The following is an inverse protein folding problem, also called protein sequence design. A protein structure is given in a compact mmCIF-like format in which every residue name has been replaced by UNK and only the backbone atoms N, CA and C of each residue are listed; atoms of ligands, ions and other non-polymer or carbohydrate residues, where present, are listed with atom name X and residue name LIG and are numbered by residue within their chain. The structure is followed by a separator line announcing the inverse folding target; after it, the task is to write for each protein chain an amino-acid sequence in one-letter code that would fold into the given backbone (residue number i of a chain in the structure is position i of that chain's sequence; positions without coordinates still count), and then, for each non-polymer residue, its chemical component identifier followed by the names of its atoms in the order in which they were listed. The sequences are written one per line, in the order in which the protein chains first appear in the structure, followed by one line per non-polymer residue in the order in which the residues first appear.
data_IF_379842430793
#
_entry.id   IF_379842430793
#
_cell.length_a   1.000
_cell.length_b   1.000
_cell.length_c   1.000
_cell.angle_alpha   90.00
_cell.angle_beta   90.00
_cell.angle_gamma   90.00
#
_symmetry.space_group_name_H-M   'P 1'
#
loop_
_entity.id
_entity.type
_entity.pdbx_description
1 polymer ?
#
# COMPACT_ATOMS: atom_id res chain seq x y z
N UNK A 1 15.60 11.11 8.25
CA UNK A 1 15.92 9.47 7.79
C UNK A 1 14.46 9.46 6.87
N UNK A 2 15.03 10.01 5.50
CA UNK A 2 13.65 9.80 4.35
C UNK A 2 12.83 8.34 4.23
N UNK A 3 12.18 7.87 4.48
CA UNK A 3 11.40 6.39 4.72
C UNK A 3 10.87 5.95 3.33
N UNK A 4 11.71 5.36 2.86
CA UNK A 4 11.32 5.40 1.02
C UNK A 4 10.25 4.16 1.03
N UNK A 5 8.88 5.06 0.69
CA UNK A 5 7.55 3.63 0.75
C UNK A 5 6.81 4.17 -0.75
N UNK A 6 6.60 2.99 -1.14
CA UNK A 6 5.90 2.92 -2.22
C UNK A 6 4.52 2.76 -2.19
N UNK A 7 3.39 3.67 -2.66
CA UNK A 7 1.95 3.26 -2.19
C UNK A 7 1.47 2.86 -3.47
N UNK A 8 0.76 1.69 -3.81
CA UNK A 8 0.09 1.06 -4.83
C UNK A 8 -1.34 0.76 -4.72
N UNK A 9 -2.26 1.58 -6.09
CA UNK A 9 -3.72 1.26 -5.93
C UNK A 9 -3.92 0.68 -6.81
N UNK A 10 -4.54 -0.45 -6.10
CA UNK A 10 -5.24 -1.75 -7.02
C UNK A 10 -6.43 -1.35 -7.57
N UNK A 11 -7.27 -1.69 -8.62
CA UNK A 11 -8.69 -2.02 -8.28
C UNK A 11 -9.13 -3.25 -9.72
N UNK A 12 -10.05 -3.57 -8.77
CA UNK A 12 -10.85 -4.73 -9.38
C UNK A 12 -11.94 -4.00 -10.61
N UNK A 13 -11.77 -4.46 -11.64
CA UNK A 13 -13.44 -3.89 -12.73
C UNK A 13 -14.24 -5.04 -12.70
N UNK A 14 -15.36 -4.94 -12.18
CA UNK A 14 -16.47 -6.12 -11.98
C UNK A 14 -17.32 -5.62 -12.91
N UNK A 15 -18.15 -6.17 -13.77
CA UNK A 15 -18.99 -5.53 -14.79
C UNK A 15 -20.52 -5.68 -13.67
N UNK A 16 -20.35 -6.71 -12.59
CA UNK A 16 -21.45 -7.12 -11.85
C UNK A 16 -21.57 -6.78 -10.12
N UNK A 17 -20.62 -6.08 -9.99
CA UNK A 17 -20.41 -5.74 -8.42
C UNK A 17 -19.91 -4.43 -7.99
N UNK A 18 -20.16 -3.48 -7.65
CA UNK A 18 -19.42 -2.31 -6.89
C UNK A 18 -17.91 -2.28 -7.29
N UNK A 19 -17.38 -1.45 -7.70
CA UNK A 19 -15.40 -1.58 -8.22
C UNK A 19 -14.94 -1.35 -6.95
N UNK A 20 -14.38 -2.44 -6.54
CA UNK A 20 -13.56 -2.64 -5.34
C UNK A 20 -11.97 -2.17 -5.40
N UNK A 21 -11.91 -1.15 -4.93
CA UNK A 21 -10.43 -0.69 -5.27
C UNK A 21 -9.68 -0.63 -3.77
N UNK A 22 -8.57 -1.39 -3.81
CA UNK A 22 -7.69 -1.92 -2.90
C UNK A 22 -6.25 -0.94 -2.75
N UNK A 23 -5.70 -0.66 -1.17
CA UNK A 23 -4.80 0.09 -1.46
C UNK A 23 -3.50 -0.53 -0.59
N UNK A 24 -2.62 -0.83 -1.68
CA UNK A 24 -1.38 -1.73 -0.65
C UNK A 24 -0.49 -0.84 -0.85
N UNK A 25 0.14 -0.58 0.33
CA UNK A 25 1.39 0.88 0.92
C UNK A 25 2.84 -1.02 1.52
N UNK A 26 3.79 -0.79 0.97
CA UNK A 26 5.06 -1.28 0.96
C UNK A 26 6.00 -0.51 1.75
N UNK A 27 5.79 -1.64 2.97
CA UNK A 27 6.66 -0.91 3.80
C UNK A 27 8.36 -0.84 3.35
N UNK A 28 9.06 0.11 3.76
CA UNK A 28 10.21 0.43 3.34
C UNK A 28 11.70 -0.34 3.11
N UNK A 29 11.74 -1.88 3.91
CA UNK A 29 11.81 -2.70 3.90
C UNK A 29 11.73 -3.66 3.00
N UNK A 30 10.34 -3.51 2.39
CA UNK A 30 10.34 -4.27 1.00
C UNK A 30 10.65 -4.05 -0.23
N UNK A 31 10.81 -2.27 -0.17
CA UNK A 31 10.76 -1.69 -0.93
C UNK A 31 12.35 -1.93 -1.12
N UNK A 32 13.66 -1.75 -0.12
CA UNK A 32 14.73 -1.99 -0.45
C UNK A 32 14.87 -3.15 -0.76
N UNK A 33 14.44 -4.13 -0.80
CA UNK A 33 14.43 -6.13 -1.74
C UNK A 33 13.68 -5.95 -2.92
N UNK A 34 13.48 -4.97 -2.88
CA UNK A 34 12.92 -5.36 -4.84
C UNK A 34 11.20 -5.97 -4.65
N UNK A 35 10.90 -6.32 -3.41
CA UNK A 35 9.86 -7.21 -3.46
C UNK A 35 8.46 -6.10 -4.59
N UNK A 36 8.60 -4.82 -4.83
CA UNK A 36 7.58 -4.37 -4.99
C UNK A 36 7.46 -5.02 -6.55
N UNK A 37 8.24 -5.43 -7.36
CA UNK A 37 7.48 -6.43 -8.83
C UNK A 37 7.30 -7.46 -8.38
N UNK A 38 7.31 -8.46 -7.42
CA UNK A 38 6.55 -9.92 -7.17
C UNK A 38 4.91 -9.30 -6.44
N UNK A 39 5.07 -8.27 -6.00
CA UNK A 39 3.81 -8.17 -5.21
C UNK A 39 2.76 -7.64 -6.42
N UNK A 40 3.05 -6.74 -7.54
CA UNK A 40 2.52 -6.71 -8.51
C UNK A 40 2.05 -7.78 -9.30
N UNK A 41 3.06 -8.44 -9.75
CA UNK A 41 2.82 -9.87 -9.92
C UNK A 41 1.65 -10.66 -9.35
N UNK A 42 1.55 -10.68 -8.11
CA UNK A 42 1.10 -11.63 -7.57
C UNK A 42 -0.44 -11.39 -7.95
N UNK A 43 -0.69 -9.81 -7.52
CA UNK A 43 -1.65 -9.02 -7.65
C UNK A 43 -2.22 -9.13 -9.00
N UNK A 44 -1.60 -8.98 -10.32
CA UNK A 44 -1.96 -9.25 -11.82
C UNK A 44 -2.47 -10.52 -11.90
N UNK A 45 -1.92 -11.55 -11.45
CA UNK A 45 -1.95 -13.03 -11.71
C UNK A 45 -3.42 -13.47 -10.66
N UNK A 46 -3.39 -12.67 -9.80
CA UNK A 46 -5.54 -12.61 -9.07
C UNK A 46 -6.48 -11.90 -9.74
N UNK A 47 -5.97 -11.59 -11.33
CA UNK A 47 -6.95 -10.26 -11.97
C UNK A 47 -7.73 -9.38 -11.15
N UNK A 48 -6.15 -8.56 -10.55
CA UNK A 48 -6.41 -7.09 -9.97
C UNK A 48 -6.04 -6.27 -11.10
N UNK A 49 -6.63 -5.45 -11.28
CA UNK A 49 -5.93 -4.56 -12.22
C UNK A 49 -5.46 -3.21 -11.32
N UNK A 50 -4.34 -3.35 -11.81
CA UNK A 50 -3.28 -1.79 -11.27
C UNK A 50 -3.98 -0.64 -12.18
N UNK A 51 -4.23 0.23 -11.14
CA UNK A 51 -4.65 1.66 -11.15
C UNK A 51 -4.20 2.88 -11.50
N UNK A 52 -3.23 2.97 -10.86
CA UNK A 52 -2.28 3.91 -9.83
C UNK A 52 -1.25 3.23 -8.98
N UNK A 53 -0.21 4.08 -9.40
CA UNK A 53 1.14 4.10 -8.38
C UNK A 53 1.80 5.03 -8.15
N UNK A 54 2.44 5.09 -6.84
CA UNK A 54 2.50 6.46 -6.46
C UNK A 54 3.97 5.80 -5.42
N UNK A 55 5.03 6.68 -6.16
CA UNK A 55 6.12 6.06 -5.54
C UNK A 55 6.69 7.35 -4.96
N UNK A 56 7.12 7.74 -3.70
CA UNK A 56 7.27 9.01 -2.71
C UNK A 56 7.73 8.49 -1.58
N UNK A 57 8.71 9.54 -1.40
CA UNK A 57 9.52 9.82 -0.15
C UNK A 57 8.65 10.74 1.23
N UNK A 58 8.42 9.48 1.98
CA UNK A 58 6.99 9.72 2.69
C UNK A 58 7.98 10.63 4.13
N UNK A 59 7.34 12.20 3.99
CA UNK A 59 7.97 12.84 5.86
C UNK A 59 7.45 12.31 6.48
N UNK A 60 7.52 12.50 8.05
CA UNK A 60 6.85 12.17 8.98
C UNK A 60 5.69 12.47 9.42
N UNK A 61 5.12 13.57 9.21
CA UNK A 61 3.81 14.31 8.94
C UNK A 61 3.01 13.29 8.18
N UNK A 62 3.05 13.01 6.82
CA UNK A 62 2.28 12.11 5.75
C UNK A 62 2.22 11.07 6.71
N UNK A 63 3.47 10.13 7.23
CA UNK A 63 3.31 8.48 8.24
C UNK A 63 1.73 8.97 9.15
N UNK A 64 2.36 10.01 9.74
CA UNK A 64 1.67 10.48 11.24
C UNK A 64 0.43 10.26 11.19
N UNK A 65 -0.37 10.98 9.39
CA UNK A 65 -1.72 10.96 9.53
C UNK A 65 -2.24 9.65 8.71
N UNK A 66 -1.27 8.96 8.48
CA UNK A 66 -1.66 7.40 7.91
C UNK A 66 -1.61 6.58 9.01
N UNK A 67 -0.91 6.99 9.69
CA UNK A 67 -1.01 5.58 11.06
C UNK A 67 -1.53 6.24 12.42
N UNK A 68 -2.50 7.37 12.47
CA UNK A 68 -3.26 8.14 13.70
C UNK A 68 -4.26 6.71 14.15
N UNK A 69 -4.63 6.13 13.33
CA UNK A 69 -5.23 4.34 13.87
C UNK A 69 -4.46 3.69 14.65
N UNK A 70 -3.34 3.30 14.98
CA UNK A 70 -2.09 2.71 15.50
C UNK A 70 -1.78 3.56 17.04
N UNK A 71 -2.69 4.06 17.36
CA UNK A 71 -1.94 4.73 19.03
C UNK A 71 -3.13 4.86 20.02
N UNK A 72 -4.21 3.86 19.22
CA UNK A 72 -5.44 3.35 20.34
C UNK A 72 -5.51 2.34 20.97
N UNK A 73 -4.51 0.95 20.71
CA UNK A 73 -4.02 0.29 21.57
C UNK A 73 -3.59 0.45 23.26
N UNK A 74 -4.28 0.72 23.91
CA UNK A 74 -3.88 0.52 24.87
C UNK A 74 -3.24 -0.80 25.08
N UNK A 75 -1.77 -0.42 25.57
CA UNK A 75 -0.76 -1.88 25.54
C UNK A 75 -1.73 -2.88 26.62
N UNK A 76 -1.92 -4.14 25.54
CA UNK A 76 -2.66 -5.03 26.77
C UNK A 76 -1.30 -5.23 27.27
N UNK A 77 -1.30 -5.27 29.18
CA UNK A 77 -0.64 -5.79 29.65
C UNK A 77 -0.58 -7.64 29.38
#
# INVERSE_FOLDING_TARGET
MAINTLCVYFGANSNNCQPIRAFIMVITGGVQRGLVGKIIESCEQKGFKLIAMKFMWAEKESLEKHYVCSTLLPRAR
#
